data_IF_842411534793
#
_entry.id   IF_842411534793
#
_cell.length_a   1.000
_cell.length_b   1.000
_cell.length_c   1.000
_cell.angle_alpha   90.00
_cell.angle_beta   90.00
_cell.angle_gamma   90.00
#
_symmetry.space_group_name_H-M   'P 1'
#
loop_
_entity.id
_entity.type
_entity.pdbx_description
1 polymer ?
#
# COMPACT_ATOMS: atom_id res chain seq x y z
N UNK A 1 14.05 -69.49 7.03
CA UNK A 1 15.27 -68.58 7.60
C UNK A 1 15.89 -67.42 7.32
N UNK A 2 15.34 -66.66 7.77
CA UNK A 2 14.36 -66.22 8.77
C UNK A 2 13.93 -64.63 8.78
N UNK A 3 12.37 -64.72 9.48
CA UNK A 3 11.75 -63.63 9.42
C UNK A 3 11.97 -62.32 10.09
N UNK A 4 12.44 -61.18 9.94
CA UNK A 4 12.43 -59.64 11.10
C UNK A 4 11.04 -59.04 11.20
N UNK A 5 10.18 -59.51 12.21
CA UNK A 5 8.97 -59.16 12.92
C UNK A 5 9.30 -57.34 12.64
N UNK A 6 7.88 -56.94 12.13
CA UNK A 6 7.35 -55.53 12.14
C UNK A 6 6.95 -55.37 13.90
N UNK A 7 6.72 -54.90 14.77
CA UNK A 7 6.80 -54.67 16.13
C UNK A 7 5.81 -53.19 15.81
N UNK A 8 4.12 -53.43 16.04
CA UNK A 8 2.98 -52.49 15.70
C UNK A 8 2.62 -52.55 17.08
N UNK A 9 2.84 -50.85 17.17
CA UNK A 9 2.60 -50.19 19.01
C UNK A 9 1.05 -49.81 18.66
N UNK A 10 0.18 -50.22 19.36
CA UNK A 10 -1.37 -50.30 19.64
C UNK A 10 -2.27 -48.63 19.65
N UNK A 11 -2.75 -48.14 19.12
CA UNK A 11 -3.46 -47.22 19.21
C UNK A 11 -4.53 -47.12 20.37
N UNK A 12 -4.46 -46.32 21.23
CA UNK A 12 -5.41 -46.56 22.50
C UNK A 12 -6.48 -45.67 22.15
N UNK A 13 -7.73 -45.90 21.56
CA UNK A 13 -9.45 -45.48 21.73
C UNK A 13 -9.42 -45.06 22.78
N UNK A 14 -9.88 -43.07 22.91
CA UNK A 14 -10.16 -42.37 24.11
C UNK A 14 -11.60 -42.24 23.73
N UNK A 15 -12.64 -42.91 24.03
CA UNK A 15 -14.54 -42.77 23.94
C UNK A 15 -14.67 -41.85 24.91
N UNK A 16 -15.51 -41.59 24.58
CA UNK A 16 -16.73 -40.23 24.81
C UNK A 16 -17.00 -40.11 26.10
N UNK A 17 -17.08 -39.12 27.13
CA UNK A 17 -17.83 -38.93 28.57
C UNK A 17 -18.73 -37.68 28.04
N UNK A 18 -20.37 -38.12 27.64
CA UNK A 18 -21.41 -37.56 27.88
C UNK A 18 -22.01 -37.00 29.26
N UNK A 19 -21.76 -35.76 29.58
CA UNK A 19 -23.14 -35.62 30.94
C UNK A 19 -23.98 -34.84 30.34
N UNK A 20 -25.40 -36.05 30.68
CA UNK A 20 -26.36 -35.27 30.46
C UNK A 20 -27.40 -35.67 31.62
N UNK A 21 -28.24 -34.39 31.92
CA UNK A 21 -29.26 -35.02 33.72
C UNK A 21 -28.72 -34.14 34.37
N UNK A 22 -29.65 -33.68 35.20
CA UNK A 22 -30.82 -33.21 34.71
C UNK A 22 -32.10 -31.92 35.80
N UNK A 23 -33.45 -31.61 34.85
CA UNK A 23 -34.76 -31.33 35.46
C UNK A 23 -34.03 -30.20 36.44
N UNK A 24 -35.50 -28.76 35.66
CA UNK A 24 -36.33 -28.24 35.66
C UNK A 24 -36.86 -27.67 37.27
N UNK A 25 -37.95 -26.45 37.07
CA UNK A 25 -38.71 -26.03 37.82
C UNK A 25 -39.55 -24.26 37.42
N UNK A 26 -40.61 -24.52 36.37
CA UNK A 26 -41.21 -23.42 36.40
C UNK A 26 -40.62 -21.78 36.43
N UNK A 27 -40.99 -20.93 35.34
CA UNK A 27 -42.22 -20.55 35.07
C UNK A 27 -43.09 -19.32 35.31
N UNK A 28 -42.94 -18.58 34.12
CA UNK A 28 -44.10 -17.41 34.43
C UNK A 28 -44.29 -16.33 32.94
N UNK A 29 -45.08 -16.61 32.51
CA UNK A 29 -45.42 -15.55 30.95
C UNK A 29 -45.79 -14.15 31.43
N UNK A 30 -45.85 -13.62 30.51
CA UNK A 30 -46.34 -12.00 30.04
C UNK A 30 -45.26 -10.98 30.24
N UNK A 31 -44.95 -10.09 28.83
CA UNK A 31 -46.77 -9.77 28.51
C UNK A 31 -45.65 -9.37 26.73
N UNK A 32 -47.02 -9.28 26.07
CA UNK A 32 -46.81 -8.44 25.18
C UNK A 32 -46.99 -6.77 24.28
N UNK A 33 -45.91 -6.25 23.97
CA UNK A 33 -46.32 -5.06 23.57
C UNK A 33 -45.34 -4.85 22.12
N UNK A 34 -45.98 -4.97 20.69
CA UNK A 34 -45.35 -4.54 19.91
C UNK A 34 -45.94 -2.38 19.22
N UNK A 35 -45.36 -2.16 18.91
CA UNK A 35 -45.88 -0.74 18.34
C UNK A 35 -45.48 -0.84 17.13
N UNK A 36 -46.36 -1.51 15.70
CA UNK A 36 -46.71 -0.37 15.06
C UNK A 36 -45.81 0.39 13.78
N UNK A 37 -45.86 -0.26 13.10
CA UNK A 37 -45.51 0.11 11.17
C UNK A 37 -45.99 1.50 11.00
N UNK A 38 -45.41 2.78 11.11
CA UNK A 38 -46.01 3.76 10.15
C UNK A 38 -45.70 3.82 8.55
N UNK A 39 -46.20 2.88 7.53
CA UNK A 39 -46.35 3.19 6.55
C UNK A 39 -47.00 4.90 6.20
N UNK A 40 -45.60 5.91 5.32
CA UNK A 40 -46.24 6.66 4.62
C UNK A 40 -46.47 6.63 3.59
N UNK A 41 -47.34 7.19 3.49
CA UNK A 41 -47.90 7.30 1.79
C UNK A 41 -47.27 7.63 0.94
N UNK A 42 -46.78 7.46 -0.45
CA UNK A 42 -47.17 7.94 -1.80
C UNK A 42 -48.23 8.54 -2.13
N UNK A 43 -47.82 9.74 -2.94
CA UNK A 43 -48.43 10.38 -3.36
C UNK A 43 -47.90 11.49 -4.62
N UNK A 44 -49.00 11.19 -5.99
CA UNK A 44 -48.57 11.02 -7.61
C UNK A 44 -48.58 12.43 -8.05
N UNK A 45 -47.71 12.15 -9.24
CA UNK A 45 -47.66 12.41 -10.55
C UNK A 45 -48.19 13.89 -10.73
N UNK A 46 -47.96 14.84 -11.33
CA UNK A 46 -48.50 15.50 -12.20
C UNK A 46 -47.97 16.39 -13.41
N UNK A 47 -48.62 16.24 -14.44
CA UNK A 47 -47.85 16.73 -15.38
C UNK A 47 -47.69 18.39 -16.00
N UNK A 48 -46.66 18.75 -16.50
CA UNK A 48 -46.32 19.91 -17.36
C UNK A 48 -45.93 20.01 -18.40
N UNK A 49 -46.19 20.43 -19.77
CA UNK A 49 -45.89 20.03 -20.87
C UNK A 49 -45.20 21.09 -21.44
N UNK A 50 -44.26 20.90 -22.09
CA UNK A 50 -43.52 21.90 -23.33
C UNK A 50 -44.51 22.62 -23.65
N UNK A 51 -43.61 23.96 -24.06
CA UNK A 51 -43.45 24.39 -25.68
C UNK A 51 -42.62 24.24 -26.87
N UNK A 52 -42.48 23.89 -27.49
CA UNK A 52 -41.81 24.02 -28.94
C UNK A 52 -41.41 25.57 -29.19
N UNK A 53 -39.50 25.29 -29.98
CA UNK A 53 -39.05 27.06 -30.81
C UNK A 53 -37.94 26.40 -30.49
N UNK A 54 -37.17 25.83 -31.64
CA UNK A 54 -37.33 26.50 -32.74
C UNK A 54 -36.04 26.96 -33.52
N UNK A 55 -35.37 27.04 -34.82
CA UNK A 55 -34.36 27.26 -35.30
C UNK A 55 -32.74 26.62 -35.14
N UNK A 56 -32.37 26.15 -36.30
CA UNK A 56 -31.18 25.83 -36.71
C UNK A 56 -30.58 26.92 -37.13
N UNK A 57 -29.22 26.92 -36.50
CA UNK A 57 -28.19 28.29 -37.40
C UNK A 57 -26.84 26.81 -37.65
N UNK A 58 -26.28 26.61 -38.65
CA UNK A 58 -25.30 25.99 -39.48
C UNK A 58 -24.23 26.90 -38.63
N UNK A 59 -22.68 25.80 -38.66
CA UNK A 59 -21.60 26.31 -38.44
C UNK A 59 -20.85 26.54 -39.35
N UNK A 60 -20.18 26.94 -40.28
CA UNK A 60 -19.05 26.76 -40.83
C UNK A 60 -17.76 26.36 -40.39
N UNK A 61 -17.06 25.48 -41.20
CA UNK A 61 -16.17 24.26 -41.08
C UNK A 61 -14.83 25.50 -41.82
N UNK A 62 -13.94 25.22 -40.81
CA UNK A 62 -12.93 25.58 -40.47
C UNK A 62 -11.63 24.53 -41.67
N UNK A 63 -10.82 25.32 -42.43
CA UNK A 63 -10.31 24.48 -42.69
C UNK A 63 -8.51 23.96 -42.52
N UNK A 64 -8.11 22.67 -43.13
CA UNK A 64 -6.94 22.31 -42.41
C UNK A 64 -6.00 23.03 -43.11
N UNK A 65 -4.39 23.31 -42.41
CA UNK A 65 -3.13 23.57 -42.68
C UNK A 65 -2.51 22.84 -43.68
N UNK A 66 -2.16 23.03 -45.22
CA UNK A 66 -1.18 22.36 -45.93
C UNK A 66 0.29 22.45 -45.46
N UNK A 67 1.00 21.05 -45.13
CA UNK A 67 1.82 21.21 -45.08
C UNK A 67 3.16 20.43 -46.35
N UNK A 68 3.88 22.02 -46.58
CA UNK A 68 4.93 22.32 -47.66
C UNK A 68 6.22 21.58 -47.08
N UNK A 69 6.50 20.46 -47.97
CA UNK A 69 8.34 19.81 -47.73
C UNK A 69 8.76 20.74 -48.96
N UNK A 70 10.32 21.02 -48.32
CA UNK A 70 11.11 21.17 -48.65
C UNK A 70 12.10 19.95 -49.01
N UNK A 71 12.81 19.35 -50.71
CA UNK A 71 13.71 18.61 -50.50
C UNK A 71 14.85 19.26 -50.71
N UNK A 72 15.87 18.88 -50.61
CA UNK A 72 16.95 18.90 -51.04
C UNK A 72 18.51 19.57 -51.05
N UNK A 73 19.33 18.24 -50.04
CA UNK A 73 20.95 18.31 -50.04
C UNK A 73 21.63 19.61 -49.66
N UNK A 74 23.35 18.95 -49.11
CA UNK A 74 23.80 17.79 -49.97
C UNK A 74 24.75 17.30 -48.79
N UNK A 75 26.11 16.22 -48.92
CA UNK A 75 26.53 15.13 -47.90
C UNK A 75 27.81 16.28 -48.24
N UNK A 76 28.21 16.23 -46.89
CA UNK A 76 29.99 15.93 -46.74
C UNK A 76 30.57 15.31 -45.97
N UNK A 77 31.72 14.97 -46.41
CA UNK A 77 32.73 13.49 -46.02
C UNK A 77 33.23 14.42 -44.59
N UNK A 78 33.49 13.70 -43.83
CA UNK A 78 34.94 14.05 -42.97
C UNK A 78 34.91 13.46 -41.30
N UNK A 79 36.00 13.22 -41.11
CA UNK A 79 36.85 13.03 -39.48
C UNK A 79 35.94 11.70 -38.46
N UNK A 80 36.97 10.85 -38.63
CA UNK A 80 36.72 10.31 -37.23
C UNK A 80 37.69 10.79 -36.34
N UNK A 81 37.02 10.61 -35.00
CA UNK A 81 37.97 10.47 -33.93
C UNK A 81 37.24 9.74 -32.53
N UNK A 82 37.97 9.44 -31.89
CA UNK A 82 37.51 7.85 -30.90
C UNK A 82 37.20 8.49 -29.49
N UNK A 83 35.61 8.49 -29.64
CA UNK A 83 35.00 9.11 -28.06
C UNK A 83 35.17 8.02 -26.95
N UNK A 84 36.05 8.42 -26.54
CA UNK A 84 36.71 7.37 -24.81
C UNK A 84 35.32 7.07 -23.83
N UNK A 85 35.14 6.01 -23.48
CA UNK A 85 34.33 5.27 -22.66
C UNK A 85 34.46 6.09 -21.05
N UNK A 86 34.16 6.72 -20.59
CA UNK A 86 33.99 7.07 -19.00
C UNK A 86 32.69 8.25 -18.97
N UNK A 87 31.75 7.93 -19.28
CA UNK A 87 30.84 8.63 -17.92
C UNK A 87 30.91 8.62 -16.59
N UNK A 88 31.21 9.35 -15.74
CA UNK A 88 31.03 8.88 -14.25
C UNK A 88 29.87 8.29 -13.74
N UNK A 89 29.38 7.41 -12.82
CA UNK A 89 28.84 6.89 -12.53
C UNK A 89 27.76 7.85 -12.13
N UNK A 90 26.49 8.03 -12.43
CA UNK A 90 25.13 8.54 -12.14
C UNK A 90 25.49 8.84 -10.14
N UNK A 91 25.61 10.11 -9.77
CA UNK A 91 25.62 10.30 -8.77
C UNK A 91 24.40 9.71 -8.38
N UNK A 92 24.23 9.32 -6.49
CA UNK A 92 23.15 9.29 -5.79
C UNK A 92 22.35 9.89 -5.82
N UNK A 93 21.06 9.48 -6.33
CA UNK A 93 20.08 10.38 -6.06
C UNK A 93 19.99 10.15 -4.93
N UNK A 94 19.24 11.46 -3.79
CA UNK A 94 18.66 11.69 -2.40
C UNK A 94 17.52 10.87 -2.69
N UNK A 95 17.14 9.66 -2.22
CA UNK A 95 15.99 8.21 -2.16
C UNK A 95 15.16 8.95 -1.23
N UNK A 96 14.67 10.17 -1.15
CA UNK A 96 13.29 10.57 -0.16
C UNK A 96 13.25 9.56 0.92
N UNK A 97 13.75 9.73 2.05
CA UNK A 97 13.75 8.37 2.72
C UNK A 97 12.15 7.75 3.09
N UNK A 98 12.96 6.37 3.35
CA UNK A 98 11.75 5.26 3.18
C UNK A 98 11.11 5.60 2.26
N UNK A 99 12.26 5.49 0.43
CA UNK A 99 11.85 5.48 -0.49
C UNK A 99 11.51 4.42 -1.40
N UNK A 100 12.11 3.15 -0.73
CA UNK A 100 12.30 2.11 -1.74
C UNK A 100 11.57 0.62 -0.61
N UNK A 101 10.92 -0.41 -1.07
CA UNK A 101 10.64 -1.76 -0.16
C UNK A 101 10.57 -2.86 -0.69
N UNK A 102 10.23 -3.68 -0.37
CA UNK A 102 9.90 -4.96 -0.54
C UNK A 102 9.09 -5.33 -0.46
N UNK A 103 7.85 -6.72 -1.23
CA UNK A 103 6.59 -7.69 -1.15
C UNK A 103 7.39 -8.59 -1.92
N UNK A 104 7.88 -9.45 -1.79
CA UNK A 104 8.58 -10.81 -2.14
C UNK A 104 7.37 -12.09 -2.02
N UNK A 105 6.93 -12.10 -0.99
CA UNK A 105 6.32 -12.98 -0.11
C UNK A 105 4.48 -12.60 -0.23
N UNK A 106 4.54 -13.08 -1.41
CA UNK A 106 2.59 -12.97 -2.18
C UNK A 106 1.53 -13.65 -2.38
N UNK A 107 2.13 -14.94 -1.72
CA UNK A 107 1.35 -15.78 -1.85
C UNK A 107 -0.23 -15.71 -1.22
N UNK A 108 -1.31 -16.10 -1.73
CA UNK A 108 -2.78 -15.70 -1.21
C UNK A 108 -2.93 -16.38 -0.24
N UNK A 109 -2.75 -17.04 0.20
CA UNK A 109 -2.37 -18.18 1.45
C UNK A 109 -1.92 -17.67 2.75
N UNK A 110 -1.09 -16.41 2.46
CA UNK A 110 -0.04 -15.82 3.83
C UNK A 110 -1.02 -14.59 3.78
N UNK A 111 -1.30 -14.02 2.78
CA UNK A 111 -1.98 -12.48 3.00
C UNK A 111 -3.26 -12.31 3.09
N UNK A 112 -4.24 -13.51 2.80
CA UNK A 112 -5.59 -13.36 3.09
C UNK A 112 -5.67 -13.41 4.50
N UNK A 113 -5.23 -14.90 5.09
CA UNK A 113 -5.16 -14.63 7.05
C UNK A 113 -4.67 -13.44 7.42
N UNK A 114 -3.64 -13.00 7.01
CA UNK A 114 -3.04 -11.75 7.65
C UNK A 114 -3.71 -10.13 8.01
N UNK A 115 -4.48 -10.92 6.78
CA UNK A 115 -4.85 -9.18 6.79
C UNK A 115 -6.76 -9.31 6.78
N UNK A 116 -6.87 -10.17 6.77
CA UNK A 116 -8.41 -11.16 6.56
C UNK A 116 -9.23 -10.56 5.63
N UNK A 117 -8.59 -11.05 4.25
CA UNK A 117 -8.98 -10.10 3.11
C UNK A 117 -9.21 -11.83 2.32
N UNK A 118 -10.38 -11.48 2.12
CA UNK A 118 -11.04 -12.74 1.48
C UNK A 118 -10.52 -13.03 -0.17
N UNK A 119 -10.34 -12.51 -1.01
CA UNK A 119 -10.01 -12.23 -2.18
C UNK A 119 -8.49 -11.55 -2.38
N UNK A 120 -7.47 -12.20 -2.67
CA UNK A 120 -6.22 -11.69 -3.03
C UNK A 120 -5.77 -11.78 -4.36
N UNK A 121 -5.65 -10.73 -4.99
CA UNK A 121 -5.36 -10.63 -6.68
C UNK A 121 -4.18 -11.50 -6.67
N UNK A 122 -3.85 -12.12 -7.96
CA UNK A 122 -2.67 -12.50 -8.53
C UNK A 122 -1.91 -11.44 -8.57
N UNK A 123 -0.79 -11.74 -7.47
CA UNK A 123 0.58 -10.46 -7.29
C UNK A 123 1.80 -11.26 -7.58
N UNK A 124 2.80 -10.57 -7.92
CA UNK A 124 3.80 -10.42 -8.50
C UNK A 124 4.97 -10.56 -7.50
N UNK A 125 6.14 -11.08 -6.90
CA UNK A 125 7.09 -10.87 -6.25
C UNK A 125 7.61 -9.55 -6.98
N UNK A 126 8.02 -8.17 -5.81
CA UNK A 126 8.27 -7.13 -5.83
C UNK A 126 9.81 -6.84 -5.18
N UNK A 127 10.79 -6.69 -5.49
CA UNK A 127 12.22 -6.94 -4.80
C UNK A 127 12.95 -5.39 -4.78
N UNK A 128 12.17 -4.53 -5.44
CA UNK A 128 13.21 -2.78 -5.61
C UNK A 128 11.77 -1.87 -5.33
N UNK A 129 10.47 -2.06 -5.13
CA UNK A 129 9.23 -1.04 -5.01
C UNK A 129 9.90 0.10 -4.76
N UNK A 130 9.20 0.98 -5.99
CA UNK A 130 9.72 2.67 -5.91
C UNK A 130 8.31 3.48 -6.25
N UNK A 131 8.72 4.62 -5.27
CA UNK A 131 7.57 5.64 -6.00
C UNK A 131 7.04 5.81 -7.17
N UNK A 132 5.80 6.14 -7.28
CA UNK A 132 5.11 6.09 -8.68
C UNK A 132 4.54 4.46 -9.35
N UNK A 133 5.21 3.53 -8.44
CA UNK A 133 4.66 2.17 -8.90
C UNK A 133 3.22 2.08 -8.09
N UNK A 134 2.51 1.23 -8.86
CA UNK A 134 1.77 0.66 -8.31
C UNK A 134 1.79 -0.77 -7.18
N UNK A 135 0.99 -0.91 -5.74
CA UNK A 135 1.55 -1.27 -5.34
C UNK A 135 0.05 -2.18 -4.40
N UNK A 136 -0.30 -3.11 -3.56
CA UNK A 136 -0.94 -3.74 -2.80
C UNK A 136 -1.60 -2.72 -1.66
N UNK A 137 -2.37 -2.29 -1.53
CA UNK A 137 -2.97 -1.75 0.23
C UNK A 137 -4.28 -2.71 0.07
N UNK A 138 -4.10 -2.88 1.72
CA UNK A 138 -5.59 -3.56 2.30
C UNK A 138 -6.29 -2.05 2.67
N UNK A 139 -7.97 -2.15 2.21
CA UNK A 139 -8.40 -0.98 2.77
C UNK A 139 -10.27 -1.67 2.79
N UNK A 140 -11.28 -0.74 3.46
CA UNK A 140 -12.26 -0.45 3.80
C UNK A 140 -12.83 0.44 2.88
N UNK A 141 -13.30 0.38 1.84
CA UNK A 141 -14.16 1.32 0.60
C UNK A 141 -15.54 1.92 1.69
N UNK A 142 -15.69 1.51 2.39
CA UNK A 142 -16.97 2.38 3.26
C UNK A 142 -17.17 1.47 4.27
N UNK A 143 -18.00 1.71 5.53
CA UNK A 143 -18.22 1.15 6.40
C UNK A 143 -19.15 0.08 6.33
N UNK A 144 -18.93 -1.27 6.99
CA UNK A 144 -19.15 -2.34 6.81
C UNK A 144 -18.93 -2.68 6.05
N UNK A 145 -18.15 -2.40 4.93
CA UNK A 145 -17.16 -3.09 3.52
C UNK A 145 -16.58 -4.25 4.47
N UNK A 146 -16.21 -4.89 3.25
CA UNK A 146 -14.89 -6.09 3.40
C UNK A 146 -13.68 -5.43 3.35
N UNK A 147 -12.55 -5.75 4.24
CA UNK A 147 -11.34 -5.41 3.57
C UNK A 147 -11.31 -6.35 2.35
N UNK A 148 -10.57 -5.02 1.58
CA UNK A 148 -10.23 -5.56 0.22
C UNK A 148 -8.11 -5.78 -0.27
N UNK A 149 -7.90 -6.06 -1.14
CA UNK A 149 -6.26 -5.64 -1.59
C UNK A 149 -6.85 -5.32 -2.74
N UNK A 150 -6.10 -3.76 -2.92
CA UNK A 150 -6.41 -3.26 -4.16
C UNK A 150 -5.16 -2.46 -4.87
N UNK A 151 -4.76 -1.95 -5.83
CA UNK A 151 -3.17 -1.54 -6.40
C UNK A 151 -3.86 -0.55 -6.37
N UNK A 152 -2.81 0.67 -5.54
CA UNK A 152 -2.99 1.95 -5.74
C UNK A 152 -1.67 2.69 -5.96
N UNK A 153 -1.35 3.56 -6.48
CA UNK A 153 -0.11 4.54 -6.92
C UNK A 153 0.69 5.08 -5.98
N UNK A 154 1.70 4.18 -5.28
CA UNK A 154 2.69 5.33 -4.37
C UNK A 154 3.09 6.47 -4.56
N UNK A 155 2.57 7.74 -3.97
CA UNK A 155 2.47 8.75 -4.32
C UNK A 155 1.34 9.35 -3.87
N UNK A 156 0.93 9.83 -2.87
CA UNK A 156 -0.82 10.47 -2.84
C UNK A 156 -0.89 11.56 -3.57
N UNK A 157 -1.68 11.65 -4.37
CA UNK A 157 -3.00 12.77 -4.79
C UNK A 157 -3.90 13.24 -3.97
N UNK A 158 -4.02 14.54 -3.82
CA UNK A 158 -5.14 14.86 -2.79
C UNK A 158 -6.31 15.10 -4.08
N UNK A 159 -7.25 15.08 -3.27
CA UNK A 159 -8.53 14.91 -4.62
C UNK A 159 -8.51 16.66 -5.00
N UNK A 160 -8.20 17.81 -4.53
CA UNK A 160 -8.10 19.45 -4.69
C UNK A 160 -6.83 19.54 -6.28
N UNK A 161 -5.56 18.36 -6.19
CA UNK A 161 -4.87 19.22 -6.65
C UNK A 161 -5.15 18.82 -8.16
N UNK A 162 -4.75 19.76 -9.09
CA UNK A 162 -4.34 19.90 -10.41
C UNK A 162 -3.90 18.81 -11.39
N UNK A 163 -3.22 18.52 -10.99
CA UNK A 163 -1.86 17.55 -11.20
C UNK A 163 -1.65 16.23 -10.76
N UNK A 164 -0.98 15.35 -11.07
CA UNK A 164 -0.36 14.12 -10.74
C UNK A 164 0.80 14.03 -9.79
N UNK A 165 1.44 15.01 -10.79
CA UNK A 165 2.94 14.96 -10.02
C UNK A 165 3.29 15.65 -8.79
N UNK A 166 2.56 16.23 -7.97
CA UNK A 166 2.10 16.54 -6.64
C UNK A 166 2.51 15.40 -5.91
N UNK A 167 2.36 14.10 -6.42
CA UNK A 167 2.45 12.57 -5.56
C UNK A 167 4.06 12.69 -5.41
N UNK A 168 4.84 12.85 -6.63
CA UNK A 168 5.84 12.61 -6.64
C UNK A 168 7.06 13.15 -5.09
N UNK A 169 6.10 14.30 -4.52
CA UNK A 169 6.28 14.63 -3.01
C UNK A 169 5.59 14.18 -2.06
N UNK A 170 4.76 13.06 -2.06
CA UNK A 170 3.60 13.09 -1.19
C UNK A 170 4.02 11.81 -0.83
N UNK A 171 5.43 11.06 -1.37
CA UNK A 171 5.27 9.23 -1.12
C UNK A 171 5.59 9.20 0.64
N UNK A 172 5.72 9.97 2.03
CA UNK A 172 5.51 9.79 3.04
C UNK A 172 4.84 10.84 3.50
N UNK A 173 4.47 10.47 4.57
CA UNK A 173 3.65 11.67 5.61
C UNK A 173 4.12 11.71 6.79
N UNK A 174 4.42 12.83 7.53
CA UNK A 174 5.16 12.40 8.56
C UNK A 174 4.00 12.21 9.64
N UNK A 175 3.64 11.50 10.91
CA UNK A 175 2.93 10.91 11.26
C UNK A 175 2.20 12.36 12.50
N UNK A 176 3.57 12.62 13.43
CA UNK A 176 3.41 13.84 14.06
C UNK A 176 2.70 15.45 13.65
N UNK A 177 2.02 14.98 11.72
CA UNK A 177 1.50 16.31 11.00
C UNK A 177 0.31 16.13 10.31
N UNK A 178 0.50 14.71 10.12
CA UNK A 178 -0.44 13.98 9.07
C UNK A 178 -2.02 14.27 9.15
N UNK A 179 -2.07 14.57 10.87
CA UNK A 179 -3.78 14.94 11.01
C UNK A 179 -4.10 16.52 10.88
N UNK A 180 -3.08 17.13 10.61
CA UNK A 180 -3.31 18.89 10.49
C UNK A 180 -3.25 19.33 8.71
N UNK A 181 -1.94 18.68 8.47
CA UNK A 181 -1.66 18.87 6.89
C UNK A 181 -2.52 18.96 5.83
N UNK A 182 -2.92 19.80 5.25
CA UNK A 182 -4.27 19.98 4.03
C UNK A 182 -4.54 18.41 3.13
N UNK A 183 -3.04 18.33 2.81
CA UNK A 183 -2.61 17.02 1.70
C UNK A 183 -3.19 15.58 2.67
N UNK A 184 -3.21 16.16 3.66
CA UNK A 184 -3.32 14.31 4.43
C UNK A 184 -4.50 13.98 5.23
N UNK A 185 -5.30 15.50 6.27
CA UNK A 185 -5.95 15.47 7.39
C UNK A 185 -7.32 14.58 6.96
N UNK A 186 -7.27 14.77 5.84
CA UNK A 186 -9.11 13.95 5.33
C UNK A 186 -8.87 12.50 5.38
N UNK A 187 -7.79 12.25 4.94
CA UNK A 187 -7.33 10.79 4.88
C UNK A 187 -6.85 10.28 5.91
N UNK A 188 -6.25 11.05 6.90
CA UNK A 188 -6.11 10.57 7.94
C UNK A 188 -7.40 10.11 8.58
N UNK A 189 -8.30 11.12 8.88
CA UNK A 189 -9.71 10.94 9.43
C UNK A 189 -10.13 9.49 8.60
N UNK A 190 -10.43 9.45 7.49
CA UNK A 190 -11.32 8.21 7.17
C UNK A 190 -10.99 7.47 5.78
N UNK A 191 -9.68 7.46 5.51
CA UNK A 191 -9.01 6.94 4.12
C UNK A 191 -7.67 6.21 4.57
N UNK A 192 -7.80 5.08 5.36
CA UNK A 192 -6.80 5.08 5.98
C UNK A 192 -6.62 3.59 5.24
N UNK A 193 -5.42 2.83 5.09
CA UNK A 193 -4.99 1.64 4.59
C UNK A 193 -3.59 0.87 5.28
N UNK A 194 -3.59 -0.20 4.61
CA UNK A 194 -1.88 -1.17 5.00
C UNK A 194 -1.48 -1.16 4.30
N UNK A 195 -0.33 -0.39 4.29
CA UNK A 195 0.59 -0.56 3.05
C UNK A 195 1.35 -2.10 3.38
N UNK A 196 0.95 -3.46 2.35
CA UNK A 196 1.77 -4.46 2.35
C UNK A 196 3.44 -4.96 1.89
N UNK A 197 3.83 -5.16 2.91
CA UNK A 197 5.36 -5.09 2.61
C UNK A 197 6.07 -6.35 3.22
N UNK A 198 7.16 -7.03 3.10
CA UNK A 198 8.07 -7.49 3.80
C UNK A 198 9.31 -7.69 4.14
N UNK A 199 9.53 -5.99 3.70
CA UNK A 199 10.66 -5.38 3.85
C UNK A 199 11.01 -4.21 3.71
N UNK A 200 11.88 -3.46 4.19
CA UNK A 200 11.85 -2.12 3.08
C UNK A 200 13.48 -2.00 3.45
N UNK A 201 14.17 -0.52 2.62
CA UNK A 201 15.58 -0.20 2.48
C UNK A 201 16.02 1.01 2.64
N UNK A 202 16.79 0.76 3.78
CA UNK A 202 17.49 2.48 3.96
C UNK A 202 18.64 2.17 4.21
N UNK A 203 19.60 3.67 3.48
CA UNK A 203 20.78 3.83 3.91
C UNK A 203 21.62 4.03 4.81
N UNK A 204 22.19 3.10 5.36
CA UNK A 204 23.35 3.60 6.65
C UNK A 204 24.77 4.18 6.54
N UNK A 205 24.49 5.57 6.66
CA UNK A 205 25.61 6.38 6.70
C UNK A 205 27.03 5.85 7.01
N UNK A 206 27.81 5.67 6.39
CA UNK A 206 29.61 4.89 6.08
C UNK A 206 30.28 6.16 6.08
N UNK A 207 30.37 6.76 7.15
CA UNK A 207 31.28 8.12 7.03
C UNK A 207 30.51 9.51 6.18
N UNK A 208 31.01 10.60 5.61
CA UNK A 208 30.56 11.62 5.10
C UNK A 208 30.27 11.13 3.56
N UNK A 209 30.38 10.60 2.64
CA UNK A 209 29.97 10.04 1.49
C UNK A 209 29.63 8.91 1.03
N UNK A 210 29.76 7.90 1.53
CA UNK A 210 29.22 6.48 1.42
C UNK A 210 28.32 5.89 1.69
N UNK A 211 27.44 5.21 1.09
CA UNK A 211 25.81 4.86 1.95
C UNK A 211 26.29 3.30 1.80
N UNK A 212 25.87 2.58 2.58
CA UNK A 212 25.17 1.17 2.65
C UNK A 212 23.89 1.35 3.12
N UNK A 213 22.96 0.34 1.08
CA UNK A 213 21.82 -0.02 1.16
C UNK A 213 21.84 -1.37 2.52
N UNK A 214 20.75 -1.67 3.11
CA UNK A 214 20.51 -2.46 4.37
C UNK A 214 19.12 -2.45 3.61
N UNK A 215 18.51 -3.79 3.94
CA UNK A 215 16.93 -4.65 4.01
C UNK A 215 16.35 -4.28 5.11
N UNK A 216 15.71 -4.00 5.95
CA UNK A 216 15.21 -3.95 7.15
C UNK A 216 13.82 -4.46 7.36
N UNK A 217 13.92 -5.82 7.87
CA UNK A 217 12.73 -6.87 7.75
C UNK A 217 12.20 -7.54 9.12
N UNK A 218 11.46 -8.31 9.21
CA UNK A 218 11.14 -8.92 10.32
C UNK A 218 11.65 -10.10 10.76
N UNK A 219 12.13 -10.58 12.04
CA UNK A 219 12.89 -11.61 11.62
C UNK A 219 12.46 -12.87 11.09
N UNK A 220 11.43 -13.31 11.25
CA UNK A 220 10.61 -14.31 10.46
C UNK A 220 10.55 -14.20 8.75
N UNK A 221 10.83 -13.20 8.15
CA UNK A 221 10.15 -12.78 7.35
C UNK A 221 9.52 -12.85 6.39
N UNK A 222 8.44 -12.64 7.18
CA UNK A 222 6.93 -12.67 6.94
C UNK A 222 6.25 -11.16 6.83
N UNK A 223 5.27 -11.10 5.15
CA UNK A 223 4.56 -10.14 4.85
C UNK A 223 4.30 -9.29 6.66
N UNK A 224 4.20 -7.92 6.67
CA UNK A 224 3.53 -7.18 7.31
C UNK A 224 2.90 -6.01 6.88
N UNK A 225 2.46 -4.90 7.96
CA UNK A 225 2.14 -3.51 7.25
C UNK A 225 2.56 -2.63 7.72
N UNK A 226 3.21 -1.61 6.70
CA UNK A 226 3.18 -0.08 7.33
C UNK A 226 1.65 0.75 7.53
N UNK A 227 1.33 1.16 8.27
CA UNK A 227 0.21 2.44 8.18
C UNK A 227 0.41 3.19 7.02
N UNK A 228 -0.75 3.33 6.30
CA UNK A 228 -0.72 4.62 4.91
C UNK A 228 -1.78 5.17 4.79
N UNK A 229 -2.08 5.62 4.39
CA UNK A 229 -3.13 6.91 3.63
C UNK A 229 -3.27 7.20 1.94
N UNK A 230 -4.27 6.98 1.98
CA UNK A 230 -4.90 6.85 0.63
C UNK A 230 -6.10 7.76 0.09
N UNK A 231 -5.81 7.89 -1.13
CA UNK A 231 -6.59 9.50 -1.52
C UNK A 231 -7.13 8.58 -3.25
N UNK A 232 -8.65 8.94 -3.65
CA UNK A 232 -8.84 9.33 -4.72
C UNK A 232 -9.06 10.71 -5.34
N UNK A 233 -8.02 10.92 -6.33
CA UNK A 233 -7.78 11.79 -7.42
C UNK A 233 -8.96 11.71 -8.65
N UNK A 234 -9.42 12.91 -9.03
CA UNK A 234 -10.28 12.40 -10.21
C UNK A 234 -9.84 13.94 -11.45
N UNK A 235 -9.59 13.24 -12.61
CA UNK A 235 -8.99 14.44 -13.56
C UNK A 235 -10.56 15.17 -13.84
N UNK A 236 -10.01 16.08 -14.87
CA UNK A 236 -11.28 17.00 -15.26
C UNK A 236 -11.80 15.89 -16.92
N UNK A 237 -11.66 14.96 -16.94
CA UNK A 237 -12.14 13.83 -17.69
C UNK A 237 -13.26 12.82 -16.96
N UNK A 238 -12.92 12.78 -15.91
CA UNK A 238 -13.37 12.03 -14.90
C UNK A 238 -13.05 10.36 -14.30
N UNK A 239 -11.84 10.36 -14.84
CA UNK A 239 -11.31 9.06 -14.89
C UNK A 239 -10.07 9.15 -13.40
N UNK A 240 -10.60 7.99 -12.52
CA UNK A 240 -10.13 7.87 -11.36
C UNK A 240 -8.50 7.49 -10.99
N UNK A 241 -7.81 8.22 -10.04
CA UNK A 241 -6.56 7.41 -10.02
C UNK A 241 -6.98 7.79 -8.27
N UNK A 242 -6.70 5.86 -7.37
CA UNK A 242 -6.20 5.46 -6.52
C UNK A 242 -4.74 5.71 -6.16
N UNK A 243 -4.64 6.63 -4.82
CA UNK A 243 -2.74 7.10 -4.71
C UNK A 243 -2.46 6.54 -3.16
N UNK A 244 -1.73 6.24 -2.36
CA UNK A 244 -1.10 6.28 -1.12
C UNK A 244 -0.08 6.79 -0.47
N UNK A 245 0.36 7.12 0.53
CA UNK A 245 1.66 7.69 1.06
C UNK A 245 1.76 6.72 2.50
N UNK A 246 2.92 6.71 2.74
CA UNK A 246 3.46 5.64 3.96
C UNK A 246 3.33 6.79 5.26
N UNK A 247 2.76 6.55 6.30
CA UNK A 247 3.27 7.13 7.56
C UNK A 247 4.13 7.03 8.24
N UNK A 248 5.23 7.69 9.03
CA UNK A 248 6.75 7.70 8.34
C UNK A 248 6.68 8.28 10.40
N UNK A 249 7.64 8.01 11.39
CA UNK A 249 7.67 8.56 12.49
C UNK A 249 9.36 8.07 12.71
N UNK A 250 9.85 8.66 14.07
CA UNK A 250 11.26 8.75 14.30
C UNK A 250 11.58 7.12 14.48
N UNK A 251 12.52 7.06 13.98
CA UNK A 251 13.54 5.58 14.01
C UNK A 251 13.42 5.36 15.77
N UNK A 252 13.40 3.61 15.71
CA UNK A 252 13.62 3.32 17.05
C UNK A 252 14.84 1.90 16.31
N UNK A 253 15.18 1.62 17.94
CA UNK A 253 16.32 0.27 18.05
C UNK A 253 17.14 0.03 16.90
N UNK A 254 16.90 -0.83 15.95
CA UNK A 254 18.06 -1.29 15.03
C UNK A 254 17.66 -0.08 13.83
N UNK A 255 16.72 0.21 13.61
CA UNK A 255 16.72 1.27 12.42
C UNK A 255 17.22 2.73 12.84
N UNK A 256 17.48 3.15 14.08
CA UNK A 256 17.88 4.19 14.52
C UNK A 256 18.94 4.24 14.31
N UNK A 257 20.23 3.38 13.95
CA UNK A 257 21.83 3.03 13.56
C UNK A 257 21.57 3.26 12.18
N UNK A 258 20.67 2.99 11.29
CA UNK A 258 20.66 3.17 9.91
C UNK A 258 20.19 4.75 9.56
N UNK A 259 18.85 5.43 9.99
CA UNK A 259 18.05 6.77 9.92
C UNK A 259 17.34 7.19 11.18
N UNK A 260 17.19 8.45 10.79
CA UNK A 260 16.43 9.08 12.02
C UNK A 260 14.71 8.76 11.78
N UNK A 261 14.02 8.13 10.78
CA UNK A 261 12.51 8.01 10.84
C UNK A 261 12.80 6.54 9.96
N UNK A 262 11.59 6.06 9.98
CA UNK A 262 11.37 4.97 9.76
C UNK A 262 10.04 4.51 9.39
N UNK A 263 9.18 3.58 8.62
CA UNK A 263 7.53 3.64 8.53
C UNK A 263 6.99 2.95 9.66
N UNK A 264 5.64 3.95 9.96
CA UNK A 264 4.79 3.38 10.88
C UNK A 264 4.29 1.82 10.94
N UNK A 265 5.11 1.27 11.58
CA UNK A 265 4.45 -0.90 11.43
C UNK A 265 3.73 -0.75 12.21
N UNK A 266 2.52 -1.26 12.35
CA UNK A 266 1.08 -1.53 12.79
C UNK A 266 1.76 -3.45 13.16
N UNK A 267 1.09 -3.33 14.36
CA UNK A 267 0.62 -5.05 14.98
C UNK A 267 -0.31 -5.04 14.58
N UNK A 268 -0.57 -6.75 14.02
CA UNK A 268 -1.26 -7.52 13.08
C UNK A 268 -2.78 -6.97 14.09
N UNK A 269 -3.22 -7.50 15.25
CA UNK A 269 -4.16 -6.88 15.92
C UNK A 269 -4.83 -5.34 15.79
N UNK A 270 -3.73 -4.36 15.68
CA UNK A 270 -4.25 -3.14 15.28
C UNK A 270 -4.67 -2.98 13.79
N UNK A 271 -4.44 -3.66 13.13
CA UNK A 271 -5.12 -3.55 11.30
C UNK A 271 -6.14 -3.18 11.29
N UNK A 272 -7.20 -4.05 12.36
CA UNK A 272 -9.09 -3.73 12.36
C UNK A 272 -9.13 -2.37 12.89
N UNK A 273 -9.08 -1.80 13.74
CA UNK A 273 -8.78 -0.39 14.36
C UNK A 273 -8.21 0.48 13.60
N UNK A 274 -7.05 0.39 12.47
CA UNK A 274 -6.81 1.34 12.01
C UNK A 274 -7.45 1.20 10.55
N UNK A 275 -8.28 0.53 10.08
CA UNK A 275 -8.92 0.25 8.86
C UNK A 275 -10.35 1.06 9.37
N UNK A 276 -11.20 0.97 10.21
CA UNK A 276 -12.43 1.27 10.32
C UNK A 276 -12.59 2.61 10.56
N UNK A 277 -13.87 2.99 9.03
CA UNK A 277 -13.40 4.45 8.67
C UNK A 277 -14.62 5.54 9.68
N UNK A 278 -15.21 4.68 10.72
CA UNK A 278 -15.95 5.27 11.85
C UNK A 278 -15.61 5.90 12.69
N UNK A 279 -14.45 5.33 13.00
CA UNK A 279 -13.52 5.76 14.18
C UNK A 279 -12.56 7.17 12.92
N UNK A 280 -12.89 8.59 13.56
CA UNK A 280 -12.32 9.51 13.28
C UNK A 280 -11.67 10.55 14.15
N UNK A 281 -11.82 10.26 15.20
CA UNK A 281 -11.04 10.65 16.73
C UNK A 281 -9.53 11.10 16.28
N UNK A 282 -9.18 12.23 15.90
CA UNK A 282 -7.32 12.32 15.84
C UNK A 282 -6.62 11.53 16.81
N UNK A 283 -7.08 12.09 18.33
CA UNK A 283 -6.04 11.31 19.35
C UNK A 283 -5.95 10.23 19.26
N UNK A 284 -7.34 9.51 19.15
CA UNK A 284 -7.24 7.79 19.19
C UNK A 284 -6.76 7.01 18.42
N UNK A 285 -6.80 7.79 16.85
CA UNK A 285 -5.85 7.76 15.53
C UNK A 285 -4.63 7.85 16.20
N UNK A 286 -3.98 8.71 15.93
CA UNK A 286 -2.76 9.38 17.05
C UNK A 286 -2.24 8.09 17.82
N UNK A 287 -2.66 7.71 19.06
CA UNK A 287 -2.35 6.47 19.53
C UNK A 287 -1.69 5.78 19.19
N UNK A 288 -2.73 4.95 17.94
CA UNK A 288 -2.84 3.78 17.10
C UNK A 288 -0.93 3.49 16.53
N UNK A 289 -0.80 4.55 15.94
CA UNK A 289 0.23 5.04 15.44
C UNK A 289 1.56 5.33 15.96
N UNK A 290 1.31 5.90 17.61
CA UNK A 290 2.19 5.91 18.31
C UNK A 290 2.84 4.29 18.99
N UNK A 291 1.93 3.84 19.11
CA UNK A 291 1.93 2.24 19.43
C UNK A 291 2.47 1.49 18.00
N UNK A 292 3.11 1.86 17.41
CA UNK A 292 3.80 1.29 16.28
C UNK A 292 4.89 0.22 16.81
N UNK A 293 5.53 -0.87 16.20
CA UNK A 293 5.95 -1.83 16.63
C UNK A 293 7.10 -1.83 15.69
N UNK A 294 8.37 -3.01 15.81
CA UNK A 294 9.63 -2.86 15.17
C UNK A 294 11.27 -2.73 15.74
N UNK A 295 10.50 -3.17 17.32
CA UNK A 295 12.13 -2.84 17.98
C UNK A 295 13.03 -4.60 17.93
N UNK A 296 12.24 -5.49 16.95
CA UNK A 296 12.43 -6.52 16.83
C UNK A 296 12.98 -6.78 15.14
N UNK A 297 13.49 -5.83 14.48
CA UNK A 297 13.63 -5.67 12.85
C UNK A 297 14.77 -6.19 13.04
N UNK A 298 14.87 -6.50 11.94
CA UNK A 298 16.41 -7.03 11.28
C UNK A 298 17.45 -6.37 10.44
N UNK A 299 18.36 -6.03 10.48
CA UNK A 299 18.87 -4.89 9.49
C UNK A 299 19.64 -5.76 8.52
N UNK A 300 19.93 -6.15 7.59
CA UNK A 300 20.32 -7.08 6.90
C UNK A 300 21.49 -6.01 5.44
N UNK A 301 22.47 -5.81 5.53
CA UNK A 301 23.24 -5.55 4.64
C UNK A 301 23.23 -6.18 3.22
N UNK A 302 22.65 -5.09 1.97
CA UNK A 302 22.73 -5.89 0.78
C UNK A 302 23.23 -5.44 -0.19
N UNK A 303 23.46 -5.66 -1.75
CA UNK A 303 23.80 -4.92 -2.94
C UNK A 303 23.53 -3.57 -3.16
N UNK A 304 24.21 -3.08 -3.64
CA UNK A 304 24.50 -1.41 -4.27
C UNK A 304 23.61 -1.46 -5.34
N UNK A 305 23.01 -3.00 -5.94
CA UNK A 305 22.28 -2.45 -7.13
C UNK A 305 20.75 -1.89 -6.58
N UNK A 306 20.45 -1.89 -5.65
CA UNK A 306 19.09 -1.66 -5.04
C UNK A 306 18.95 0.03 -5.57
N UNK A 307 20.12 0.61 -5.96
CA UNK A 307 20.22 2.11 -5.67
C UNK A 307 19.64 2.43 -7.18
N UNK A 308 19.38 1.60 -8.49
CA UNK A 308 18.63 1.81 -9.55
C UNK A 308 17.28 1.24 -9.26
N UNK A 309 16.00 1.59 -9.39
CA UNK A 309 15.01 0.95 -9.76
C UNK A 309 14.34 0.14 -10.59
N UNK A 310 15.29 -0.07 -11.43
CA UNK A 310 14.77 -1.06 -12.70
C UNK A 310 15.56 -2.30 -12.88
N UNK A 311 16.75 -2.07 -11.28
CA UNK A 311 16.76 -3.81 -10.78
C UNK A 311 15.69 -4.48 -9.80
N UNK A 312 15.37 -5.34 -10.53
CA UNK A 312 14.01 -5.70 -9.86
C UNK A 312 14.16 -7.43 -9.32
N UNK A 313 15.26 -7.71 -9.40
CA UNK A 313 15.35 -9.07 -9.17
C UNK A 313 16.12 -9.49 -7.44
N UNK A 314 15.52 -10.83 -7.31
CA UNK A 314 16.06 -11.48 -6.00
C UNK A 314 17.64 -11.16 -5.57
N UNK A 315 18.57 -10.70 -6.66
CA UNK A 315 20.01 -10.76 -5.96
C UNK A 315 20.01 -9.41 -4.98
N UNK A 316 18.79 -8.38 -5.11
CA UNK A 316 18.28 -7.41 -4.40
C UNK A 316 18.25 -7.40 -2.72
N UNK A 317 17.62 -9.01 -2.59
CA UNK A 317 17.34 -8.91 -1.14
C UNK A 317 18.79 -10.12 -0.59
N UNK A 318 19.48 -10.63 -1.08
CA UNK A 318 20.49 -11.07 -0.78
C UNK A 318 21.43 -10.30 0.18
N UNK A 319 21.46 -10.62 1.45
CA UNK A 319 22.65 -10.95 2.66
C UNK A 319 23.80 -10.31 1.90
N UNK A 320 24.51 -8.80 1.94
CA UNK A 320 25.73 -9.37 1.75
C UNK A 320 26.94 -9.96 3.09
N UNK A 321 27.54 -10.73 3.26
CA UNK A 321 28.50 -11.07 4.26
C UNK A 321 29.69 -9.93 4.80
N UNK A 322 30.01 -10.11 5.58
CA UNK A 322 31.24 -9.28 5.83
C UNK A 322 32.15 -9.08 4.88
N UNK A 323 32.87 -9.97 4.24
CA UNK A 323 33.55 -9.92 3.39
C UNK A 323 33.91 -9.28 1.77
N UNK A 324 32.05 -8.78 1.95
CA UNK A 324 31.61 -8.39 0.92
C UNK A 324 30.91 -6.77 1.16
N UNK A 325 31.56 -6.44 2.44
CA UNK A 325 31.05 -4.65 3.17
C UNK A 325 32.96 -3.89 2.26
N UNK A 326 32.14 -2.93 1.77
CA UNK A 326 33.35 -1.99 1.03
C UNK A 326 33.88 -1.10 1.86
#
# INVERSE_FOLDING_TARGET
MMHHGVEVVPVERVEEAVDEDEQIVTGERVDRHRPRHRRRRSLPCQHARSPRGGLASSFPRAPLPVVRTPRGAPVLAGGGSPRTPDAPPLGFSDVPMCGRYTLTNVAPNLLGPLFGVLDVPLLSPRFNVAPTQDMPVVRVLAPGAPRTIELARWGLVPSWAKDISIGDRMINARVETAAEKPAYRSSFKSKRCLVVTDGFYEWKKLGTAKKQPCRIHMPDEKPFAFAGLWARWKNAEGSALDTFTILTAEARAAVADVHDRMPVILAADAYGPWLDPEEQRADVLQAMVAARVGADLVVTPVSTRVNNPRNEGPENVRPLFAQDLP
#
